data_IF_410291215433
#
_entry.id   IF_410291215433
#
_cell.length_a   1.000
_cell.length_b   1.000
_cell.length_c   1.000
_cell.angle_alpha   90.00
_cell.angle_beta   90.00
_cell.angle_gamma   90.00
#
_symmetry.space_group_name_H-M   'P 1'
#
loop_
_entity.id
_entity.type
_entity.pdbx_description
1 polymer ?
#
# COMPACT_ATOMS: atom_id res chain seq x y z
N UNK A 1 -1.66 1.86 7.49
CA UNK A 1 -2.42 1.55 6.64
C UNK A 1 -3.42 1.13 6.73
N UNK A 2 -4.88 1.04 7.91
CA UNK A 2 -5.84 0.52 8.20
C UNK A 2 -6.62 0.94 7.54
N UNK A 3 -6.48 2.54 6.93
CA UNK A 3 -7.99 3.39 6.77
C UNK A 3 -8.34 3.18 5.56
N UNK A 4 -6.76 2.73 4.04
CA UNK A 4 -7.04 2.64 3.24
C UNK A 4 -7.78 0.85 2.80
N UNK A 5 -7.34 0.12 3.84
CA UNK A 5 -7.87 -1.08 3.95
C UNK A 5 -9.52 -1.38 3.82
N UNK A 6 -9.91 -0.69 4.79
CA UNK A 6 -11.11 -0.57 5.42
C UNK A 6 -12.04 0.09 4.11
N UNK A 7 -11.69 1.06 3.38
CA UNK A 7 -12.02 1.45 2.47
C UNK A 7 -11.82 0.63 1.48
N UNK A 8 -11.01 0.16 0.76
CA UNK A 8 -11.13 -0.62 -0.05
C UNK A 8 -11.69 -1.87 -0.25
N UNK A 9 -12.54 -2.65 1.35
CA UNK A 9 -13.47 -3.81 1.24
C UNK A 9 -14.47 -2.81 1.38
N UNK A 10 -14.66 -1.74 1.64
CA UNK A 10 -15.75 -1.44 1.72
C UNK A 10 -16.95 -0.53 0.65
N UNK A 11 -15.86 0.16 -0.28
CA UNK A 11 -16.08 0.55 -2.08
C UNK A 11 -15.88 -0.01 -2.74
N UNK A 12 -15.35 -1.50 -2.49
CA UNK A 12 -14.90 -1.60 -3.98
C UNK A 12 -15.19 -3.31 -4.00
N UNK A 13 -14.64 -4.27 -2.72
CA UNK A 13 -15.08 -5.76 -2.35
C UNK A 13 -16.58 -5.52 -2.14
N UNK A 14 -17.17 -5.37 -1.18
CA UNK A 14 -18.22 -5.57 -0.62
C UNK A 14 -19.62 -5.57 -1.31
N UNK A 15 -19.67 -3.79 -2.58
CA UNK A 15 -20.19 -3.68 -3.42
C UNK A 15 -20.00 -4.63 -4.90
N UNK A 16 -18.89 -4.85 -5.35
CA UNK A 16 -18.53 -5.66 -6.10
C UNK A 16 -19.06 -7.05 -6.46
N UNK A 17 -18.97 -8.10 -5.08
CA UNK A 17 -19.45 -8.82 -4.69
C UNK A 17 -21.01 -9.75 -4.77
N UNK A 18 -21.46 -7.87 -4.26
CA UNK A 18 -22.94 -8.10 -4.02
C UNK A 18 -23.56 -8.48 -5.47
N UNK A 19 -23.10 -6.89 -6.78
CA UNK A 19 -23.09 -7.11 -8.04
C UNK A 19 -23.42 -8.44 -8.81
N UNK A 20 -22.22 -9.11 -8.30
CA UNK A 20 -21.93 -10.60 -8.76
C UNK A 20 -22.59 -11.54 -8.38
N UNK A 21 -22.90 -11.48 -7.01
CA UNK A 21 -23.96 -12.44 -6.67
C UNK A 21 -25.29 -12.50 -6.67
N UNK A 22 -26.47 -11.05 -7.38
CA UNK A 22 -27.12 -11.00 -7.81
C UNK A 22 -27.42 -11.50 -9.41
N UNK A 23 -26.40 -11.73 -10.38
CA UNK A 23 -25.84 -12.06 -11.52
C UNK A 23 -25.45 -13.63 -11.34
N UNK A 24 -26.09 -14.09 -10.01
CA UNK A 24 -25.45 -16.08 -9.92
C UNK A 24 -23.82 -15.98 -10.32
N UNK A 25 -23.25 -15.04 -9.73
CA UNK A 25 -21.49 -15.40 -9.47
C UNK A 25 -20.82 -14.80 -8.58
N UNK A 26 -19.79 -15.66 -7.84
CA UNK A 26 -18.81 -15.48 -6.98
C UNK A 26 -18.07 -14.33 -7.65
N UNK A 27 -17.29 -13.79 -6.46
CA UNK A 27 -16.13 -12.83 -6.72
C UNK A 27 -14.78 -13.73 -6.30
N UNK A 28 -14.01 -14.15 -6.88
CA UNK A 28 -12.72 -14.56 -7.35
C UNK A 28 -11.64 -13.57 -7.14
N UNK A 29 -10.44 -13.62 -7.33
CA UNK A 29 -9.31 -13.08 -7.11
C UNK A 29 -8.83 -12.66 -8.91
N UNK A 30 -9.61 -13.10 -10.12
CA UNK A 30 -9.40 -13.10 -11.35
C UNK A 30 -10.43 -12.01 -11.53
N UNK A 31 -11.50 -12.13 -11.38
CA UNK A 31 -12.30 -10.98 -11.39
C UNK A 31 -12.21 -9.61 -10.88
N UNK A 32 -11.98 -10.03 -9.26
CA UNK A 32 -11.28 -8.45 -8.86
C UNK A 32 -10.43 -7.64 -9.20
N UNK A 33 -9.34 -8.70 -9.86
CA UNK A 33 -8.01 -7.53 -10.53
C UNK A 33 -8.31 -7.16 -12.17
N UNK A 34 -10.07 -7.48 -12.69
CA UNK A 34 -10.51 -7.16 -13.87
C UNK A 34 -11.23 -5.68 -13.41
N UNK A 35 -11.45 -5.93 -12.58
CA UNK A 35 -12.62 -4.65 -11.97
C UNK A 35 -11.55 -3.71 -11.22
N UNK A 36 -10.43 -3.76 -10.46
CA UNK A 36 -10.22 -2.73 -9.61
C UNK A 36 -9.35 -1.88 -10.40
N UNK A 37 -8.93 -1.86 -11.71
CA UNK A 37 -8.43 -0.79 -12.91
C UNK A 37 -9.28 0.60 -12.78
N UNK A 38 -10.55 0.28 -12.85
CA UNK A 38 -11.94 0.91 -13.35
C UNK A 38 -12.18 1.45 -12.17
N UNK A 39 -12.54 0.77 -11.07
CA UNK A 39 -12.62 1.73 -9.73
C UNK A 39 -11.05 2.35 -9.06
N UNK A 40 -10.17 1.96 -9.43
CA UNK A 40 -8.94 2.83 -9.02
C UNK A 40 -8.99 4.49 -9.77
N UNK A 41 -9.34 4.28 -10.62
CA UNK A 41 -9.55 5.53 -12.06
C UNK A 41 -10.66 6.45 -11.41
N UNK A 42 -11.86 5.83 -11.56
CA UNK A 42 -13.29 6.11 -11.12
C UNK A 42 -13.81 6.66 -10.24
N UNK A 43 -13.24 5.33 -8.99
CA UNK A 43 -14.06 5.51 -7.50
C UNK A 43 -12.74 6.14 -6.97
N UNK A 44 -11.72 5.58 -6.52
CA UNK A 44 -10.03 5.56 -5.35
C UNK A 44 -9.84 7.03 -6.36
N UNK A 45 -8.94 7.28 -7.14
CA UNK A 45 -8.31 8.30 -7.32
C UNK A 45 -9.12 9.87 -7.51
N UNK A 46 -10.29 9.54 -8.08
CA UNK A 46 -11.39 10.47 -8.58
C UNK A 46 -12.09 11.09 -7.71
N UNK A 47 -12.03 10.81 -6.07
CA UNK A 47 -12.69 11.29 -4.66
C UNK A 47 -12.20 12.50 -4.16
N UNK A 48 -12.48 12.95 -3.53
CA UNK A 48 -11.81 13.99 -2.59
C UNK A 48 -11.24 13.09 -1.31
N UNK A 49 -10.17 13.42 -1.03
CA UNK A 49 -9.48 12.98 -0.12
C UNK A 49 -9.30 13.26 1.43
N UNK A 50 -9.83 12.80 2.21
CA UNK A 50 -10.70 13.25 3.91
C UNK A 50 -9.43 13.94 4.66
N UNK A 51 -8.24 13.68 4.33
CA UNK A 51 -7.02 14.11 4.86
C UNK A 51 -6.21 15.82 3.92
N UNK A 52 -5.89 15.38 2.65
CA UNK A 52 -5.70 16.66 1.96
C UNK A 52 -6.79 17.46 1.34
N UNK A 53 -7.98 16.88 1.57
CA UNK A 53 -9.22 17.71 0.79
C UNK A 53 -9.21 17.85 -0.63
N UNK A 54 -8.32 17.18 -1.34
CA UNK A 54 -8.12 17.32 -2.97
C UNK A 54 -8.55 15.69 -3.02
N UNK A 55 -8.62 15.87 -4.71
CA UNK A 55 -8.70 14.96 -5.90
C UNK A 55 -7.20 14.03 -6.08
N UNK A 56 -6.80 12.75 -5.49
CA UNK A 56 -5.71 12.57 -6.01
C UNK A 56 -5.19 12.41 -7.30
N UNK A 57 -6.07 11.85 -8.49
CA UNK A 57 -5.57 12.14 -9.56
C UNK A 57 -5.47 13.69 -10.24
N UNK A 58 -6.19 14.39 -9.17
CA UNK A 58 -5.74 15.98 -10.02
C UNK A 58 -4.30 16.55 -9.42
N UNK A 59 -4.01 15.82 -7.85
CA UNK A 59 -3.05 16.28 -7.80
C UNK A 59 -1.58 16.24 -8.01
N UNK A 60 -1.67 14.51 -8.46
CA UNK A 60 -0.68 13.64 -8.65
C UNK A 60 -0.32 14.80 -10.12
N UNK A 61 -0.87 15.25 -10.93
CA UNK A 61 -0.94 15.79 -12.01
C UNK A 61 0.18 16.95 -11.74
N UNK A 62 -0.62 17.66 -10.89
CA UNK A 62 -0.09 19.25 -10.67
C UNK A 62 1.63 19.11 -9.90
N UNK A 63 1.77 17.81 -9.52
CA UNK A 63 2.66 17.75 -8.33
C UNK A 63 3.50 16.84 -9.33
N UNK A 64 3.34 15.73 -9.92
CA UNK A 64 4.35 15.25 -11.12
C UNK A 64 5.53 16.87 -12.07
N UNK A 65 4.96 17.70 -12.03
CA UNK A 65 6.22 18.93 -12.44
C UNK A 65 7.68 18.95 -11.38
N UNK A 66 7.15 18.74 -10.00
CA UNK A 66 8.19 18.40 -9.16
C UNK A 66 9.03 17.19 -9.25
N UNK A 67 8.23 16.02 -9.76
CA UNK A 67 9.51 15.15 -9.48
C UNK A 67 11.19 14.86 -10.15
N UNK A 68 11.49 14.18 -9.55
CA UNK A 68 13.36 14.25 -10.26
C UNK A 68 12.77 12.74 -11.13
N UNK A 69 13.49 13.27 -12.72
CA UNK A 69 14.02 11.70 -13.03
C UNK A 69 13.60 10.63 -12.49
N UNK A 70 13.14 9.54 -13.26
CA UNK A 70 13.27 8.19 -12.81
C UNK A 70 15.08 7.88 -12.36
N UNK A 71 14.93 6.90 -11.63
CA UNK A 71 16.82 6.86 -11.44
C UNK A 71 16.97 5.59 -12.35
N UNK A 72 17.77 6.60 -13.02
CA UNK A 72 18.59 5.81 -14.75
C UNK A 72 18.83 4.60 -13.92
N UNK A 73 18.43 3.19 -14.80
CA UNK A 73 18.78 2.10 -14.13
C UNK A 73 19.71 2.13 -15.39
N UNK A 74 21.11 2.26 -14.73
CA UNK A 74 22.52 1.95 -15.18
C UNK A 74 22.12 0.35 -15.70
N UNK A 75 22.33 0.16 -16.89
CA UNK A 75 22.20 -1.62 -17.10
C UNK A 75 22.76 -2.39 -16.39
N UNK A 76 21.68 -3.67 -16.22
CA UNK A 76 21.93 -5.38 -15.36
C UNK A 76 21.27 -4.83 -13.96
N UNK A 77 20.24 -5.02 -14.19
CA UNK A 77 19.78 -5.76 -12.55
C UNK A 77 20.66 -6.84 -12.64
N UNK A 78 21.81 -7.28 -12.23
CA UNK A 78 22.02 -8.74 -11.77
C UNK A 78 21.43 -8.95 -10.85
N UNK A 79 20.70 -9.71 -11.68
CA UNK A 79 19.72 -10.72 -10.51
C UNK A 79 20.93 -11.32 -9.78
N UNK A 80 21.50 -11.04 -8.71
CA UNK A 80 21.78 -11.87 -7.59
C UNK A 80 20.75 -12.84 -7.40
N UNK A 81 21.03 -13.97 -7.68
CA UNK A 81 20.04 -15.16 -7.34
C UNK A 81 21.11 -15.67 -6.02
N UNK A 82 20.45 -14.90 -5.05
CA UNK A 82 20.79 -15.06 -3.84
C UNK A 82 20.94 -16.81 -3.31
N UNK A 83 21.94 -17.10 -3.83
CA UNK A 83 22.64 -18.76 -3.14
C UNK A 83 22.27 -18.63 -1.16
N UNK A 84 21.92 -17.82 -0.98
CA UNK A 84 21.81 -17.73 0.61
C UNK A 84 20.37 -18.19 0.77
N UNK A 85 20.09 -18.72 1.06
CA UNK A 85 18.59 -19.67 1.63
C UNK A 85 18.52 -19.22 3.03
N UNK A 86 19.43 -18.69 3.70
CA UNK A 86 19.90 -17.90 5.35
C UNK A 86 19.35 -16.82 5.40
N UNK A 87 18.17 -16.58 6.51
CA UNK A 87 18.03 -15.48 7.05
C UNK A 87 19.59 -14.76 7.11
N UNK A 88 19.71 -13.59 6.56
CA UNK A 88 20.74 -12.16 7.37
C UNK A 88 20.46 -12.30 9.07
N UNK A 89 21.42 -12.50 9.81
CA UNK A 89 21.16 -12.16 11.17
C UNK A 89 20.69 -11.02 11.07
N UNK A 90 19.47 -10.30 11.18
CA UNK A 90 19.18 -8.98 11.61
C UNK A 90 19.47 -9.38 12.89
N UNK A 91 20.84 -8.85 13.23
CA UNK A 91 21.24 -8.32 14.87
C UNK A 91 20.16 -7.25 14.89
N UNK A 92 19.14 -7.56 16.24
CA UNK A 92 18.30 -6.42 16.57
C UNK A 92 19.08 -5.28 17.01
N UNK A 93 18.46 -4.30 16.55
CA UNK A 93 18.80 -3.16 16.75
C UNK A 93 18.10 -2.65 17.70
N UNK A 94 16.80 -3.62 18.46
CA UNK A 94 16.32 -3.30 19.71
C UNK A 94 17.49 -3.40 20.78
N UNK A 95 17.66 -2.65 21.56
CA UNK A 95 17.84 -3.27 23.07
C UNK A 95 16.78 -3.95 24.37
N UNK A 96 17.27 -4.90 24.78
CA UNK A 96 16.25 -5.48 25.74
C UNK A 96 15.82 -4.16 26.46
N UNK A 97 14.67 -4.94 26.55
CA UNK A 97 13.41 -3.59 27.56
C UNK A 97 14.26 -3.52 29.01
N UNK A 98 14.88 -4.18 29.89
CA UNK A 98 15.81 -3.25 30.69
C UNK A 98 16.70 -2.33 30.35
N UNK A 99 17.32 -2.03 29.23
CA UNK A 99 17.74 -0.89 28.54
C UNK A 99 16.50 0.31 28.88
N UNK A 100 15.59 0.31 28.12
CA UNK A 100 14.49 1.51 28.44
C UNK A 100 13.91 2.01 29.68
N UNK A 101 13.74 0.36 30.71
CA UNK A 101 13.46 1.03 32.10
C UNK A 101 14.50 1.48 33.05
N UNK A 102 16.42 1.04 32.51
CA UNK A 102 17.02 1.90 33.31
C UNK A 102 17.55 3.06 32.69
N UNK A 103 16.87 3.64 31.36
CA UNK A 103 17.03 5.51 31.07
C UNK A 103 15.53 6.07 31.65
N UNK A 104 14.52 5.16 31.86
CA UNK A 104 13.18 5.61 31.62
C UNK A 104 12.87 5.94 33.32
N UNK A 105 13.86 4.75 33.74
CA UNK A 105 13.13 4.51 35.24
C UNK A 105 13.55 5.41 36.09
N UNK A 106 13.20 6.31 35.99
CA UNK A 106 13.33 7.57 37.13
C UNK A 106 11.98 9.06 36.57
N UNK A 107 10.56 8.87 36.67
CA UNK A 107 10.03 10.04 37.18
C UNK A 107 8.99 9.42 38.03
N UNK A 108 9.13 9.48 39.43
CA UNK A 108 8.43 9.35 40.61
C UNK A 108 8.46 10.67 41.21
#
# INVERSE_FOLDING_TARGET
MERFNRYLKESFIVPLRAELHASGLSLDVLTANGFIGHWLTTVANARTHATTNEVPNTRLLEERTAFLPLPIKSDKLTIMRSSAQQPIPIESLQHPLSVYDSLLGVLL
#
